data_IF_511562954868
#
_entry.id   IF_511562954868
#
_cell.length_a   1.000
_cell.length_b   1.000
_cell.length_c   1.000
_cell.angle_alpha   90.00
_cell.angle_beta   90.00
_cell.angle_gamma   90.00
#
_symmetry.space_group_name_H-M   'P 1'
#
loop_
_entity.id
_entity.type
_entity.pdbx_description
1 polymer ?
#
# COMPACT_ATOMS: atom_id res chain seq x y z
N UNK A 1 -24.83 13.75 -7.15
CA UNK A 1 -23.47 13.01 -7.78
C UNK A 1 -22.91 14.32 -7.88
N UNK A 2 -23.05 15.64 -7.89
CA UNK A 2 -22.12 16.54 -8.09
C UNK A 2 -21.18 16.43 -7.28
N UNK A 3 -21.64 16.11 -6.33
CA UNK A 3 -20.38 15.69 -4.90
C UNK A 3 -20.02 14.85 -4.79
N UNK A 4 -20.04 13.72 -5.78
CA UNK A 4 -19.10 12.11 -5.98
C UNK A 4 -18.29 12.35 -6.76
N UNK A 5 -18.61 13.41 -8.08
CA UNK A 5 -17.70 14.18 -8.87
C UNK A 5 -16.15 14.82 -8.17
N UNK A 6 -16.72 16.13 -7.64
CA UNK A 6 -15.83 16.99 -6.61
C UNK A 6 -14.83 15.94 -5.93
N UNK A 7 -15.10 14.86 -5.55
CA UNK A 7 -14.62 14.18 -4.39
C UNK A 7 -13.71 13.22 -5.74
N UNK A 8 -14.21 13.01 -6.40
CA UNK A 8 -13.09 12.08 -7.91
C UNK A 8 -12.00 12.58 -7.92
N UNK A 9 -12.51 13.95 -8.65
CA UNK A 9 -11.59 14.76 -9.50
C UNK A 9 -10.32 15.23 -8.06
N UNK A 10 -10.90 15.53 -6.54
CA UNK A 10 -10.16 16.35 -5.39
C UNK A 10 -9.24 14.68 -5.42
N UNK A 11 -9.56 13.39 -4.86
CA UNK A 11 -9.04 12.79 -4.67
C UNK A 11 -7.43 12.61 -5.63
N UNK A 12 -7.86 12.59 -7.15
CA UNK A 12 -6.78 11.75 -7.74
C UNK A 12 -6.11 13.10 -8.19
N UNK A 13 -6.41 14.63 -8.18
CA UNK A 13 -5.51 15.45 -8.17
C UNK A 13 -4.66 15.48 -6.92
N UNK A 14 -5.08 15.19 -5.60
CA UNK A 14 -4.31 15.47 -4.12
C UNK A 14 -3.51 13.91 -4.45
N UNK A 15 -3.88 12.74 -5.46
CA UNK A 15 -3.33 11.46 -5.59
C UNK A 15 -1.82 12.15 -6.16
N UNK A 16 -2.26 12.68 -7.35
CA UNK A 16 -0.88 13.18 -8.47
C UNK A 16 -0.09 14.10 -7.39
N UNK A 17 -0.60 15.48 -6.42
CA UNK A 17 -0.09 16.20 -6.23
C UNK A 17 0.59 15.67 -5.22
N UNK A 18 0.24 14.85 -4.02
CA UNK A 18 1.26 14.27 -2.66
C UNK A 18 2.18 13.42 -3.56
N UNK A 19 1.66 12.41 -4.91
CA UNK A 19 2.59 11.69 -5.26
C UNK A 19 4.08 12.86 -6.01
N UNK A 20 4.15 13.75 -6.54
CA UNK A 20 4.99 14.53 -6.99
C UNK A 20 5.74 14.79 -6.16
N UNK A 21 5.04 15.55 -4.72
CA UNK A 21 5.81 15.87 -3.69
C UNK A 21 7.03 15.36 -2.80
N UNK A 22 6.42 13.84 -2.82
CA UNK A 22 6.60 12.74 -2.69
C UNK A 22 7.86 12.10 -3.84
N UNK A 23 8.02 11.99 -4.45
CA UNK A 23 8.95 12.06 -5.40
C UNK A 23 10.66 12.88 -5.48
N UNK A 24 9.78 14.12 -5.61
CA UNK A 24 10.97 15.53 -5.02
C UNK A 24 11.86 15.23 -3.72
N UNK A 25 11.09 15.10 -3.01
CA UNK A 25 11.37 14.92 -1.25
C UNK A 25 12.43 13.97 -0.99
N UNK A 26 11.53 13.01 -1.69
CA UNK A 26 11.93 11.39 -1.54
C UNK A 26 13.54 10.99 -2.08
N UNK A 27 13.36 11.62 -3.44
CA UNK A 27 14.89 11.72 -4.71
C UNK A 27 15.95 12.58 -3.82
N UNK A 28 15.79 13.91 -3.46
CA UNK A 28 16.34 14.80 -2.19
C UNK A 28 16.95 14.05 -1.15
N UNK A 29 15.91 13.36 -0.20
CA UNK A 29 16.45 13.11 0.56
C UNK A 29 17.07 11.90 0.98
N UNK A 30 16.87 10.47 -0.11
CA UNK A 30 17.23 9.33 -0.32
C UNK A 30 18.74 8.94 -0.05
N UNK A 31 19.47 9.53 0.05
CA UNK A 31 20.71 9.21 0.87
C UNK A 31 20.89 9.85 2.05
N UNK A 32 20.14 10.70 2.73
CA UNK A 32 20.53 11.34 3.89
C UNK A 32 19.76 9.74 5.30
N UNK A 33 18.33 9.31 4.36
CA UNK A 33 17.64 8.66 4.89
C UNK A 33 18.61 7.20 5.19
N UNK A 34 19.44 6.77 4.38
CA UNK A 34 19.42 5.58 4.39
C UNK A 34 20.99 5.80 5.32
N UNK A 35 21.83 7.09 4.95
CA UNK A 35 22.62 7.32 6.33
C UNK A 35 22.38 7.56 7.75
N UNK A 36 20.75 8.22 7.80
CA UNK A 36 20.19 8.08 9.40
C UNK A 36 19.49 6.39 9.87
N UNK A 37 19.45 5.55 8.50
CA UNK A 37 19.31 4.31 9.03
C UNK A 37 20.56 3.38 9.12
N UNK A 38 21.48 3.86 9.29
CA UNK A 38 22.81 3.28 9.57
C UNK A 38 23.28 2.04 8.82
N UNK A 39 22.78 2.77 7.33
CA UNK A 39 22.77 1.86 6.16
C UNK A 39 24.35 1.14 5.95
N UNK A 40 25.01 -0.11 5.87
CA UNK A 40 26.61 -0.22 5.19
C UNK A 40 27.19 0.57 4.43
N UNK A 41 28.34 0.80 4.17
CA UNK A 41 28.98 1.72 3.18
C UNK A 41 29.08 1.03 1.73
N UNK A 42 29.24 -0.09 2.09
CA UNK A 42 29.23 -0.91 0.65
C UNK A 42 28.20 -0.83 0.01
N UNK A 43 27.43 -1.09 0.57
CA UNK A 43 25.28 -0.87 -0.41
C UNK A 43 24.84 0.17 -0.29
N UNK A 44 25.32 1.31 0.37
CA UNK A 44 24.73 2.37 0.52
C UNK A 44 24.34 3.09 -1.26
N UNK A 45 25.51 3.05 -1.75
CA UNK A 45 25.30 3.65 -3.23
C UNK A 45 23.95 2.84 -3.94
N UNK A 46 23.94 1.98 -3.92
CA UNK A 46 22.94 0.79 -4.80
C UNK A 46 21.71 0.96 -4.25
N UNK A 47 21.57 1.15 -2.66
CA UNK A 47 20.59 1.60 -2.32
C UNK A 47 19.92 2.80 -2.37
N UNK A 48 20.36 3.62 -2.48
CA UNK A 48 20.45 5.04 -2.68
C UNK A 48 20.01 5.41 -4.52
N UNK A 49 20.52 4.52 -5.39
CA UNK A 49 19.98 4.67 -7.00
C UNK A 49 18.88 3.79 -6.57
N UNK A 50 18.34 2.61 -5.77
CA UNK A 50 17.44 2.27 -5.87
C UNK A 50 16.04 2.83 -5.54
N UNK A 51 16.32 3.74 -3.88
CA UNK A 51 15.28 4.67 -3.56
C UNK A 51 15.08 5.62 -4.64
N UNK A 52 16.19 6.71 -4.99
CA UNK A 52 15.84 7.27 -6.22
C UNK A 52 14.80 7.16 -7.17
N UNK A 53 15.13 5.96 -7.88
CA UNK A 53 14.20 5.11 -8.68
C UNK A 53 12.81 5.03 -8.18
N UNK A 54 12.85 4.66 -7.34
CA UNK A 54 11.56 4.01 -6.62
C UNK A 54 10.96 5.48 -6.01
N UNK A 55 10.82 6.71 -5.86
CA UNK A 55 10.51 8.18 -5.48
C UNK A 55 10.24 8.20 -6.54
N UNK A 56 10.95 8.51 -7.89
CA UNK A 56 10.56 8.97 -9.53
C UNK A 56 9.01 8.27 -9.85
N UNK A 57 8.88 6.81 -9.33
CA UNK A 57 7.52 6.19 -9.73
C UNK A 57 6.31 6.55 -8.84
N UNK A 58 6.71 7.44 -7.57
CA UNK A 58 5.41 7.52 -6.31
C UNK A 58 4.41 8.57 -7.14
N UNK A 59 4.46 9.14 -7.98
CA UNK A 59 3.24 9.81 -8.73
C UNK A 59 2.15 8.80 -9.29
N UNK A 60 2.94 7.94 -10.32
CA UNK A 60 2.15 6.70 -10.49
C UNK A 60 1.51 5.58 -9.66
N UNK A 61 2.29 5.23 -8.29
CA UNK A 61 1.91 4.74 -7.24
C UNK A 61 0.36 5.53 -6.44
N UNK A 62 0.92 6.87 -6.25
CA UNK A 62 -0.20 7.48 -5.24
C UNK A 62 -1.47 7.78 -6.60
N UNK A 63 -1.04 7.40 -7.98
CA UNK A 63 -2.32 7.47 -9.05
C UNK A 63 -2.99 6.15 -8.51
N UNK A 64 -2.34 5.23 -8.45
CA UNK A 64 -3.16 3.94 -8.38
C UNK A 64 -3.64 3.64 -7.13
N UNK A 65 -2.99 4.57 -5.63
CA UNK A 65 -3.67 3.80 -4.65
C UNK A 65 -5.18 4.90 -4.70
N UNK A 66 -4.97 6.24 -5.07
CA UNK A 66 -6.09 7.03 -4.96
C UNK A 66 -7.53 6.13 -6.14
N UNK A 67 -6.97 6.03 -7.40
CA UNK A 67 -8.29 5.18 -8.28
C UNK A 67 -8.71 4.16 -7.67
N UNK A 68 -8.44 3.38 -7.51
CA UNK A 68 -8.68 2.63 -6.92
C UNK A 68 -9.23 2.64 -5.40
N UNK A 69 -8.72 2.99 -4.89
CA UNK A 69 -9.48 3.43 -3.76
C UNK A 69 -11.28 4.21 -4.34
N UNK A 70 -11.15 5.11 -4.94
CA UNK A 70 -12.57 5.09 -5.59
C UNK A 70 -13.37 4.29 -5.91
N UNK A 71 -13.05 3.22 -6.83
CA UNK A 71 -13.57 2.11 -7.25
C UNK A 71 -13.96 1.26 -6.07
N UNK A 72 -12.88 0.65 -4.94
CA UNK A 72 -13.51 -0.07 -4.04
C UNK A 72 -14.90 0.99 -3.34
N UNK A 73 -14.55 2.03 -2.79
CA UNK A 73 -16.11 3.26 -2.04
C UNK A 73 -16.97 2.50 -3.03
N UNK A 74 -17.40 2.02 -3.93
CA UNK A 74 -18.45 2.05 -4.64
C UNK A 74 -18.69 0.38 -4.79
N UNK A 75 -17.55 0.07 -4.10
CA UNK A 75 -17.79 -1.31 -3.65
C UNK A 75 -17.40 -2.35 -5.13
N UNK A 76 -16.64 -1.77 -6.06
CA UNK A 76 -15.81 -2.57 -7.02
C UNK A 76 -14.30 -2.87 -6.63
N UNK A 77 -14.24 -3.77 -6.24
CA UNK A 77 -12.71 -4.87 -5.48
C UNK A 77 -12.00 -5.26 -7.14
N UNK A 78 -13.05 -6.18 -7.46
CA UNK A 78 -12.36 -6.89 -8.86
C UNK A 78 -11.52 -6.00 -9.53
N UNK A 79 -12.15 -4.81 -10.51
CA UNK A 79 -11.40 -4.27 -11.02
C UNK A 79 -9.92 -4.00 -10.70
N UNK A 80 -9.81 -2.79 -9.81
CA UNK A 80 -8.63 -2.75 -8.78
C UNK A 80 -8.14 -4.49 -8.82
N UNK A 81 -8.17 -5.04 -8.64
CA UNK A 81 -7.65 -6.33 -8.63
C UNK A 81 -6.91 -7.22 -9.25
N UNK A 82 -7.48 -7.02 -10.67
CA UNK A 82 -6.84 -7.99 -12.18
C UNK A 82 -6.47 -6.58 -12.43
N UNK A 83 -6.49 -5.67 -12.17
CA UNK A 83 -5.33 -4.76 -12.53
C UNK A 83 -3.82 -4.65 -11.89
N UNK A 84 -4.02 -5.08 -10.50
CA UNK A 84 -2.83 -5.56 -9.73
C UNK A 84 -2.46 -6.39 -9.91
N UNK A 85 -3.12 -7.49 -10.46
CA UNK A 85 -2.65 -8.95 -10.58
C UNK A 85 -2.14 -8.99 -12.06
N UNK A 86 -2.23 -8.40 -12.91
CA UNK A 86 -1.71 -8.01 -14.45
C UNK A 86 -0.22 -7.05 -14.14
N UNK A 87 -0.34 -6.33 -13.45
CA UNK A 87 1.08 -5.52 -13.08
C UNK A 87 1.92 -6.61 -12.10
N UNK A 88 1.38 -7.19 -11.30
CA UNK A 88 2.35 -8.38 -10.99
C UNK A 88 3.34 -9.19 -11.46
N UNK A 89 2.18 -10.09 -12.50
CA UNK A 89 2.96 -10.40 -14.09
C UNK A 89 3.74 -9.64 -14.16
N UNK A 90 3.33 -8.66 -14.68
CA UNK A 90 4.52 -7.47 -15.34
C UNK A 90 5.74 -7.46 -14.78
N UNK A 91 5.54 -7.41 -13.60
CA UNK A 91 6.80 -6.75 -13.06
C UNK A 91 7.73 -8.39 -12.89
N UNK A 92 7.03 -9.16 -12.31
CA UNK A 92 7.75 -10.52 -12.49
C UNK A 92 8.92 -10.54 -13.60
N UNK A 93 8.09 -10.75 -14.84
CA UNK A 93 8.91 -10.87 -16.52
C UNK A 93 9.63 -9.77 -16.37
N UNK A 94 9.27 -8.25 -16.16
CA UNK A 94 10.47 -7.03 -16.34
C UNK A 94 11.93 -7.66 -15.61
N UNK A 95 11.47 -8.16 -14.02
CA UNK A 95 12.54 -8.20 -13.69
C UNK A 95 13.30 -9.73 -14.40
N UNK A 96 12.86 -10.24 -14.34
CA UNK A 96 13.41 -11.37 -15.05
C UNK A 96 14.38 -11.02 -16.71
N UNK A 97 13.44 -10.19 -16.87
CA UNK A 97 14.32 -9.49 -18.27
C UNK A 97 15.47 -8.29 -17.71
N UNK A 98 15.46 -7.38 -17.02
CA UNK A 98 16.36 -6.94 -16.45
C UNK A 98 17.24 -7.06 -15.80
N UNK A 99 17.23 -7.97 -15.07
CA UNK A 99 18.03 -8.50 -13.69
C UNK A 99 19.05 -9.77 -14.48
N UNK A 100 18.16 -10.96 -15.41
CA UNK A 100 19.07 -11.55 -15.86
C UNK A 100 19.36 -10.70 -17.14
N UNK A 101 18.35 -10.53 -18.15
CA UNK A 101 19.05 -10.61 -19.81
C UNK A 101 19.73 -9.58 -19.83
N UNK A 102 19.78 -7.85 -18.71
CA UNK A 102 20.22 -6.59 -18.97
C UNK A 102 21.29 -6.97 -18.19
N UNK A 103 21.19 -7.87 -17.09
CA UNK A 103 22.53 -7.29 -15.77
C UNK A 103 22.05 -6.41 -15.16
N UNK A 104 21.15 -5.87 -15.30
CA UNK A 104 20.72 -4.47 -14.37
C UNK A 104 20.95 -4.72 -12.97
N UNK A 105 21.70 -5.29 -12.15
CA UNK A 105 21.32 -5.58 -11.04
C UNK A 105 19.83 -4.85 -10.16
N UNK A 106 20.20 -4.21 -9.13
CA UNK A 106 19.04 -3.19 -8.21
C UNK A 106 18.34 -2.30 -9.26
N UNK A 107 19.34 -1.41 -9.96
CA UNK A 107 18.56 -0.75 -11.22
C UNK A 107 17.55 -1.53 -11.84
N UNK A 108 17.16 -2.82 -12.64
CA UNK A 108 16.50 -3.75 -13.10
C UNK A 108 15.48 -3.92 -11.96
N UNK A 109 15.69 -3.44 -10.81
CA UNK A 109 14.42 -4.18 -9.99
C UNK A 109 13.60 -3.18 -9.74
N UNK A 110 14.35 -2.21 -9.31
CA UNK A 110 13.29 -0.72 -9.16
C UNK A 110 12.73 -0.25 -10.73
N UNK A 111 13.33 -0.08 -11.58
CA UNK A 111 12.86 -0.13 -12.96
C UNK A 111 11.19 -0.72 -12.92
N UNK A 112 11.41 -2.31 -13.07
CA UNK A 112 10.68 -3.27 -12.67
C UNK A 112 9.43 -2.82 -12.10
N UNK A 113 9.96 -2.44 -11.37
CA UNK A 113 8.57 -1.95 -10.06
C UNK A 113 7.68 -0.61 -10.71
N UNK A 114 8.61 0.53 -10.91
CA UNK A 114 7.94 1.38 -11.51
C UNK A 114 6.99 1.20 -12.81
N UNK A 115 7.42 0.35 -13.72
CA UNK A 115 6.98 0.16 -15.09
C UNK A 115 5.92 -0.69 -14.57
N UNK A 116 5.81 -1.61 -13.75
CA UNK A 116 4.55 -2.47 -13.44
C UNK A 116 3.79 -1.22 -12.65
N UNK A 117 4.11 -0.87 -11.97
CA UNK A 117 3.47 0.74 -11.22
C UNK A 117 2.65 1.17 -11.80
N UNK A 118 2.94 1.60 -12.82
CA UNK A 118 2.95 2.76 -13.82
C UNK A 118 1.22 2.10 -14.61
N UNK A 119 1.55 0.92 -15.10
CA UNK A 119 0.71 0.05 -15.98
C UNK A 119 -0.40 -0.06 -15.08
N UNK A 120 -0.75 -0.59 -13.78
CA UNK A 120 -1.45 -0.96 -12.85
C UNK A 120 -2.25 0.60 -12.69
N UNK A 121 -1.41 1.81 -12.67
CA UNK A 121 -2.25 2.93 -12.44
C UNK A 121 -3.06 3.51 -13.90
N UNK A 122 -2.55 3.67 -15.27
CA UNK A 122 -2.93 3.88 -16.19
C UNK A 122 -4.17 2.84 -16.65
N UNK A 123 -4.03 1.35 -16.23
CA UNK A 123 -5.10 0.82 -16.77
C UNK A 123 -6.18 1.18 -15.55
N UNK A 124 -5.99 1.50 -14.58
CA UNK A 124 -7.08 1.68 -13.31
C UNK A 124 -8.07 3.11 -13.24
N UNK A 125 -7.05 4.32 -13.95
CA UNK A 125 -7.57 5.73 -13.86
C UNK A 125 -8.04 5.37 -14.91
N UNK A 126 -7.44 4.72 -16.47
CA UNK A 126 -8.67 4.62 -17.70
C UNK A 126 -9.79 4.02 -17.52
N UNK A 127 -10.13 2.91 -16.49
CA UNK A 127 -11.35 2.64 -16.01
C UNK A 127 -12.21 4.05 -15.61
N UNK A 128 -12.00 4.66 -14.93
CA UNK A 128 -12.13 5.56 -14.55
C UNK A 128 -12.51 6.93 -15.60
N UNK A 129 -11.88 6.83 -16.11
CA UNK A 129 -12.06 8.02 -17.28
C UNK A 129 -13.16 7.51 -18.72
N UNK A 130 -13.39 6.14 -18.73
CA UNK A 130 -14.43 5.35 -19.42
C UNK A 130 -15.59 4.96 -18.34
N UNK A 131 -15.74 5.06 -16.89
CA UNK A 131 -16.75 5.02 -16.34
C UNK A 131 -17.84 6.24 -16.73
N UNK A 132 -19.40 5.56 -16.66
CA UNK A 132 -20.16 6.32 -17.10
C UNK A 132 -21.25 7.17 -15.86
N UNK A 133 -21.29 8.30 -15.28
CA UNK A 133 -22.20 8.49 -14.19
C UNK A 133 -21.32 9.40 -13.25
N UNK A 134 -21.63 9.83 -12.02
CA UNK A 134 -20.97 10.59 -11.12
C UNK A 134 -19.67 9.89 -10.50
N UNK A 135 -19.00 8.66 -10.90
CA UNK A 135 -17.70 8.19 -10.96
C UNK A 135 -16.74 8.92 -12.34
N UNK A 136 -17.42 9.31 -13.44
CA UNK A 136 -16.52 9.62 -14.37
C UNK A 136 -15.17 10.12 -14.11
N UNK A 137 -14.11 9.90 -14.32
CA UNK A 137 -13.20 11.26 -14.13
C UNK A 137 -12.58 11.63 -15.40
N UNK A 138 -12.95 13.14 -15.27
CA UNK A 138 -12.17 13.88 -16.45
C UNK A 138 -11.16 14.67 -16.35
N UNK A 139 -10.23 14.40 -17.06
CA UNK A 139 -8.69 14.66 -16.65
C UNK A 139 -8.77 16.18 -16.96
N UNK A 140 -9.78 16.53 -18.10
CA UNK A 140 -9.67 18.49 -17.89
C UNK A 140 -9.98 19.30 -17.20
N UNK A 141 -10.97 18.59 -16.26
CA UNK A 141 -11.66 19.24 -14.96
C UNK A 141 -10.74 18.56 -13.28
N UNK A 142 -9.66 18.03 -13.20
CA UNK A 142 -9.02 17.86 -11.97
C UNK A 142 -9.06 19.41 -11.26
N UNK A 143 -9.73 19.34 -10.09
CA UNK A 143 -9.76 20.69 -9.23
C UNK A 143 -9.97 20.22 -8.05
N UNK A 144 -9.40 21.25 -6.43
CA UNK A 144 -9.30 21.01 -5.51
C UNK A 144 -10.45 21.75 -5.25
N UNK A 145 -11.61 21.07 -4.30
CA UNK A 145 -12.91 21.36 -4.16
C UNK A 145 -12.29 21.85 -2.45
N UNK A 146 -12.33 22.61 -2.25
CA UNK A 146 -11.65 23.16 -0.59
C UNK A 146 -12.65 21.97 0.51
N UNK A 147 -14.04 22.25 0.51
CA UNK A 147 -14.69 21.32 1.08
C UNK A 147 -14.62 19.84 1.42
N UNK A 148 -14.56 19.04 0.05
CA UNK A 148 -14.10 17.70 -0.31
C UNK A 148 -12.66 17.59 0.77
N UNK A 149 -11.21 18.48 -0.01
CA UNK A 149 -9.77 18.19 0.74
C UNK A 149 -10.07 18.18 2.32
N UNK A 150 -11.00 19.37 2.70
CA UNK A 150 -10.68 19.27 4.18
C UNK A 150 -11.03 18.10 4.38
N UNK A 151 -12.26 17.11 4.37
CA UNK A 151 -13.09 15.66 4.63
C UNK A 151 -11.91 15.03 4.52
N UNK A 152 -10.95 14.99 3.36
CA UNK A 152 -9.87 14.07 3.05
C UNK A 152 -8.71 14.10 4.21
N UNK A 153 -8.53 15.65 4.32
CA UNK A 153 -7.51 15.43 5.29
C UNK A 153 -8.21 15.53 6.81
N UNK A 154 -9.01 15.51 6.85
CA UNK A 154 -9.49 15.66 8.27
C UNK A 154 -9.62 14.07 8.92
N UNK A 155 -9.76 12.84 8.09
CA UNK A 155 -9.97 11.84 8.05
C UNK A 155 -8.30 11.63 7.98
N UNK A 156 -7.88 11.69 6.70
CA UNK A 156 -6.83 10.99 6.10
C UNK A 156 -5.28 11.32 7.29
N UNK A 157 -5.39 12.65 7.77
CA UNK A 157 -4.23 12.59 8.60
C UNK A 157 -3.79 12.16 10.23
N UNK A 158 -5.10 11.90 10.80
CA UNK A 158 -4.81 10.93 12.43
C UNK A 158 -4.56 9.45 11.75
N UNK A 159 -5.07 8.84 10.26
CA UNK A 159 -5.02 7.59 10.29
C UNK A 159 -3.58 7.62 9.72
N UNK A 160 -2.48 8.33 8.89
CA UNK A 160 -1.41 8.64 8.72
C UNK A 160 -0.26 9.03 9.92
N UNK A 161 -0.79 9.64 10.91
CA UNK A 161 -0.21 9.52 11.74
C UNK A 161 0.14 8.47 12.37
N UNK A 162 -1.19 7.72 13.15
CA UNK A 162 -0.92 6.55 13.65
C UNK A 162 -0.34 5.87 12.55
N UNK A 163 -0.19 5.93 11.24
CA UNK A 163 0.54 4.92 10.64
C UNK A 163 1.80 4.92 11.15
N UNK A 164 2.29 6.25 11.01
CA UNK A 164 3.60 6.62 10.86
C UNK A 164 4.02 6.25 12.17
N UNK A 165 3.56 6.37 13.68
CA UNK A 165 3.33 5.75 14.83
C UNK A 165 4.10 4.19 14.92
N UNK A 166 3.14 3.41 14.01
CA UNK A 166 3.44 2.17 14.05
C UNK A 166 4.45 1.92 13.64
N UNK A 167 4.86 2.58 12.20
CA UNK A 167 5.76 1.97 11.37
C UNK A 167 7.37 2.44 12.38
N UNK A 168 6.89 3.86 13.07
CA UNK A 168 8.90 3.97 13.79
C UNK A 168 8.50 3.45 14.88
N UNK A 169 7.97 2.32 15.86
CA UNK A 169 8.24 1.50 16.25
C UNK A 169 8.40 -0.10 16.01
N UNK A 170 8.34 -0.28 15.52
CA UNK A 170 8.44 -1.25 14.16
C UNK A 170 10.31 -1.15 14.00
N UNK A 171 10.79 0.40 13.98
CA UNK A 171 12.10 0.38 13.83
C UNK A 171 12.69 0.01 14.59
N UNK A 172 12.16 1.04 16.00
CA UNK A 172 13.12 0.83 16.80
C UNK A 172 12.86 -0.65 17.66
N UNK A 173 12.15 -1.59 17.64
CA UNK A 173 12.18 -2.96 17.27
C UNK A 173 12.74 -3.42 16.67
N UNK A 174 13.05 -3.57 15.24
CA UNK A 174 14.21 -4.24 13.99
C UNK A 174 15.51 -3.53 15.00
N UNK A 175 16.20 -2.04 15.30
CA UNK A 175 17.02 -1.93 15.64
C UNK A 175 17.65 -2.61 16.64
N UNK A 176 16.51 -2.43 17.44
CA UNK A 176 16.97 -3.71 18.86
C UNK A 176 17.51 -4.96 18.68
N UNK A 177 16.43 -5.38 17.89
CA UNK A 177 16.68 -6.99 17.39
C UNK A 177 18.37 -6.93 16.43
N UNK A 178 18.67 -5.92 15.49
CA UNK A 178 19.95 -5.65 15.28
C UNK A 178 21.49 -6.15 16.30
N UNK A 179 20.85 -5.70 17.50
CA UNK A 179 21.90 -5.81 18.45
C UNK A 179 22.10 -6.61 18.75
N UNK A 180 21.30 -7.96 18.72
CA UNK A 180 21.17 -9.12 18.84
C UNK A 180 22.26 -9.98 18.44
N UNK A 181 22.88 -9.50 16.79
CA UNK A 181 23.89 -10.21 16.21
C UNK A 181 23.18 -11.09 15.06
N UNK A 182 24.14 -11.61 14.16
CA UNK A 182 23.47 -11.91 12.75
C UNK A 182 22.43 -13.26 12.41
N UNK A 183 22.54 -13.89 13.22
CA UNK A 183 22.17 -15.62 13.97
C UNK A 183 20.56 -14.89 14.26
N UNK A 184 20.31 -14.31 15.20
CA UNK A 184 19.26 -13.77 15.60
C UNK A 184 18.48 -12.33 15.10
N UNK A 185 18.95 -12.09 13.84
CA UNK A 185 18.72 -11.19 12.44
C UNK A 185 17.88 -12.02 11.77
N UNK A 186 18.81 -13.10 11.38
CA UNK A 186 18.15 -14.61 10.09
C UNK A 186 16.85 -14.76 10.92
N UNK A 187 17.19 -15.33 11.82
CA UNK A 187 15.41 -15.81 12.83
C UNK A 187 14.41 -15.37 12.60
N UNK A 188 14.49 -14.03 12.89
CA UNK A 188 13.70 -13.08 12.79
C UNK A 188 12.95 -11.94 11.72
N UNK A 189 13.75 -12.75 10.81
CA UNK A 189 13.79 -12.21 9.17
C UNK A 189 12.95 -13.29 8.57
N UNK A 190 12.95 -14.71 8.80
CA UNK A 190 11.91 -15.42 8.23
C UNK A 190 10.57 -15.47 9.44
N UNK A 191 10.71 -15.36 10.50
CA UNK A 191 10.01 -15.21 11.60
C UNK A 191 8.34 -13.84 10.94
N UNK A 192 9.38 -13.04 10.34
CA UNK A 192 8.75 -11.60 9.97
C UNK A 192 7.99 -11.65 8.87
N UNK A 193 8.80 -12.64 7.58
CA UNK A 193 8.12 -13.13 6.61
C UNK A 193 7.01 -13.74 6.50
N UNK A 194 6.56 -15.01 7.54
CA UNK A 194 5.24 -15.49 7.86
C UNK A 194 4.12 -14.68 8.48
N UNK A 195 4.89 -13.94 9.49
CA UNK A 195 3.83 -12.87 9.84
C UNK A 195 3.41 -11.86 9.16
N UNK A 196 4.18 -11.35 7.76
CA UNK A 196 3.46 -10.93 7.06
C UNK A 196 2.34 -11.20 6.11
N UNK A 197 2.04 -12.64 5.91
CA UNK A 197 0.87 -12.93 5.70
C UNK A 197 -0.11 -13.27 6.29
N UNK A 198 0.10 -13.30 7.28
CA UNK A 198 -0.92 -13.38 8.16
C UNK A 198 -1.88 -11.48 8.54
N UNK A 199 -0.53 -11.14 8.65
CA UNK A 199 -0.51 -9.70 8.93
C UNK A 199 -1.65 -8.54 7.52
N UNK A 200 -1.25 -9.04 6.40
CA UNK A 200 -1.68 -9.07 4.94
C UNK A 200 -3.61 -9.38 5.26
N UNK A 201 -3.47 -10.76 5.64
CA UNK A 201 -4.91 -11.41 5.39
C UNK A 201 -5.81 -10.31 6.47
N UNK A 202 -5.23 -9.89 7.76
CA UNK A 202 -5.70 -9.38 8.49
C UNK A 202 -5.99 -7.82 7.73
N UNK A 203 -5.10 -7.27 7.39
CA UNK A 203 -5.43 -5.57 6.77
C UNK A 203 -6.58 -6.21 5.66
N UNK A 204 -6.85 -7.08 4.81
CA UNK A 204 -7.50 -7.02 4.06
C UNK A 204 -9.21 -6.72 4.73
N UNK A 205 -9.45 -7.88 5.85
CA UNK A 205 -10.73 -7.56 6.89
C UNK A 205 -10.73 -6.43 7.32
N UNK A 206 -10.07 -5.35 8.20
CA UNK A 206 -9.95 -4.53 7.91
C UNK A 206 -10.56 -3.07 7.39
N UNK A 207 -9.55 -3.48 6.00
CA UNK A 207 -10.15 -3.02 4.75
C UNK A 207 -11.49 -2.94 4.16
N UNK A 208 -12.05 -4.38 4.54
CA UNK A 208 -13.48 -4.62 4.40
C UNK A 208 -14.34 -3.86 4.98
N UNK A 209 -13.75 -3.94 6.46
CA UNK A 209 -14.89 -3.09 7.59
C UNK A 209 -15.09 -1.79 7.25
N UNK A 210 -14.01 -0.95 6.91
CA UNK A 210 -13.76 0.50 6.47
C UNK A 210 -14.86 0.44 5.25
N UNK A 211 -14.84 0.01 4.22
CA UNK A 211 -15.48 -0.24 2.95
C UNK A 211 -16.94 -0.28 3.10
N UNK A 212 -17.23 -1.49 3.64
CA UNK A 212 -18.64 -2.09 4.17
C UNK A 212 -19.41 -0.98 5.14
N UNK A 213 -18.75 -0.45 6.23
CA UNK A 213 -19.12 0.45 7.03
C UNK A 213 -19.55 1.84 6.82
N UNK A 214 -18.89 2.53 5.73
CA UNK A 214 -18.70 3.89 5.05
C UNK A 214 -20.29 3.71 4.22
N UNK A 215 -20.14 2.47 3.35
CA UNK A 215 -21.19 2.48 2.33
C UNK A 215 -22.27 2.38 3.19
N UNK A 216 -22.24 1.80 4.68
CA UNK A 216 -23.90 1.54 5.39
C UNK A 216 -24.23 3.48 5.83
N UNK A 217 -22.93 3.74 5.95
CA UNK A 217 -23.33 5.05 6.83
C UNK A 217 -23.89 5.83 5.64
N UNK A 218 -23.16 6.12 4.68
CA UNK A 218 -23.34 7.06 3.16
C UNK A 218 -24.97 6.78 2.93
N UNK A 219 -25.06 5.48 2.94
CA UNK A 219 -26.43 4.60 2.81
C UNK A 219 -27.81 5.27 3.96
N UNK A 220 -27.15 5.54 4.84
CA UNK A 220 -27.94 5.52 6.38
C UNK A 220 -28.45 4.57 6.81
N UNK A 221 -27.89 3.18 6.29
CA UNK A 221 -28.06 2.21 6.78
C UNK A 221 -27.77 1.78 8.08
N UNK A 222 -28.10 2.68 9.04
CA UNK A 222 -26.94 2.04 10.64
C UNK A 222 -27.19 1.12 11.53
N UNK A 223 -28.37 0.03 11.17
CA UNK A 223 -28.99 -1.06 11.54
C UNK A 223 -27.79 -2.16 10.89
N UNK A 224 -26.76 -2.09 9.66
CA UNK A 224 -25.91 -3.26 9.44
C UNK A 224 -24.75 -2.93 10.13
N UNK A 225 -24.65 -1.81 10.53
CA UNK A 225 -23.28 -2.03 11.06
C UNK A 225 -22.53 -2.72 12.15
N UNK A 226 -23.57 -3.21 13.04
CA UNK A 226 -23.22 -4.29 13.89
C UNK A 226 -23.04 -5.93 13.19
N UNK A 227 -23.51 -5.56 12.44
CA UNK A 227 -23.43 -7.16 11.23
C UNK A 227 -22.60 -6.85 10.60
N UNK A 228 -21.89 -5.86 9.92
CA UNK A 228 -20.63 -5.94 9.58
C UNK A 228 -19.32 -5.88 10.28
N UNK A 229 -19.48 -5.36 11.41
CA UNK A 229 -18.09 -5.00 12.35
C UNK A 229 -18.23 -6.56 13.23
N UNK A 230 -19.35 -7.26 13.65
CA UNK A 230 -19.37 -8.61 14.29
C UNK A 230 -19.21 -9.64 12.85
N UNK A 231 -19.35 -9.62 11.77
CA UNK A 231 -19.06 -10.52 10.88
C UNK A 231 -17.26 -10.02 10.17
N UNK A 232 -16.61 -9.05 10.22
CA UNK A 232 -15.18 -8.53 10.15
C UNK A 232 -14.39 -9.49 11.21
N UNK A 233 -15.15 -9.40 12.38
CA UNK A 233 -13.65 -9.38 13.88
C UNK A 233 -13.89 -11.23 13.78
N UNK A 234 -14.99 -11.92 13.18
CA UNK A 234 -15.15 -12.82 12.97
C UNK A 234 -13.82 -13.83 12.01
N UNK A 235 -14.54 -13.16 10.96
CA UNK A 235 -13.64 -13.08 10.37
C UNK A 235 -11.94 -13.16 10.53
N UNK A 236 -11.49 -12.04 11.38
CA UNK A 236 -10.38 -11.57 12.06
C UNK A 236 -9.83 -12.81 12.90
N UNK A 237 -10.39 -13.05 13.84
CA UNK A 237 -10.62 -13.88 15.07
C UNK A 237 -10.40 -15.83 13.71
N UNK A 238 -10.66 -16.06 13.45
CA UNK A 238 -11.26 -17.30 12.82
C UNK A 238 -9.56 -17.53 11.90
N UNK A 239 -9.33 -16.46 10.92
CA UNK A 239 -7.94 -16.48 10.55
C UNK A 239 -7.01 -16.22 11.33
N UNK A 240 -7.07 -15.50 12.35
CA UNK A 240 -5.88 -15.60 13.44
C UNK A 240 -5.95 -16.73 14.56
N UNK A 241 -6.69 -17.68 14.44
CA UNK A 241 -7.17 -18.89 14.89
C UNK A 241 -5.96 -19.86 14.54
N UNK A 242 -6.21 -19.82 12.82
CA UNK A 242 -5.37 -20.45 11.87
C UNK A 242 -3.74 -20.72 12.25
N UNK A 243 -2.99 -19.68 12.32
CA UNK A 243 -1.87 -19.84 12.95
C UNK A 243 -1.30 -20.30 13.99
N UNK A 244 -1.73 -19.59 14.91
CA UNK A 244 -1.35 -19.99 16.41
C UNK A 244 -2.11 -21.60 16.71
N UNK A 245 -3.25 -21.85 16.08
CA UNK A 245 -3.40 -23.17 16.56
C UNK A 245 -2.30 -24.21 15.98
N UNK A 246 -1.79 -23.65 14.69
CA UNK A 246 -0.80 -24.59 13.61
C UNK A 246 0.82 -24.12 14.61
N UNK A 247 0.80 -23.51 14.91
CA UNK A 247 1.73 -23.56 15.90
C UNK A 247 2.03 -24.08 17.06
N UNK A 248 1.32 -23.74 18.13
CA UNK A 248 0.78 -24.42 19.29
C UNK A 248 1.22 -26.16 18.81
N UNK A 249 0.51 -26.68 17.98
CA UNK A 249 0.65 -27.95 18.00
C UNK A 249 1.73 -28.67 17.28
N UNK A 250 2.46 -28.20 16.33
CA UNK A 250 3.75 -28.27 16.21
C UNK A 250 4.78 -28.04 16.32
N UNK A 251 4.95 -26.70 17.52
CA UNK A 251 6.43 -26.27 18.30
C UNK A 251 6.59 -27.09 19.42
N UNK A 252 5.50 -27.85 19.99
CA UNK A 252 6.31 -28.93 21.20
C UNK A 252 7.02 -30.56 21.11
N UNK A 253 6.52 -30.70 19.87
CA UNK A 253 7.41 -31.65 19.53
C UNK A 253 8.80 -31.38 19.14
N UNK A 254 9.40 -30.23 18.85
CA UNK A 254 10.96 -30.04 18.53
C UNK A 254 11.57 -29.38 19.47
N UNK A 255 10.93 -29.45 20.97
CA UNK A 255 11.59 -28.98 22.13
C UNK A 255 12.28 -30.27 23.25
N UNK A 256 12.60 -31.23 22.60
CA UNK A 256 13.43 -32.48 23.56
C UNK A 256 14.46 -32.09 22.84
#
# INVERSE_FOLDING_TARGET
>A
EKGVQDTVHTAVALGLVSGVLLAVVGFCAARGLLELMSCPEDVISLSTLYLKIYFIGMPMTMLYNFSSALLRAVGDTKRPLYCLAAAGIINVVLNLVFVIGFSMSVAGVALATIISQTVSALLVTGMLVREEGALRLDLRRLAFHAGTLKQILLIGLPAGLQSTVFSLSNVVIQSSINSFGSMVVAGNSASSNLEGFVYTAMNAFAQAAVTFTSQNIGARKYHNLDRVIRNCLLCVVVTGLVPVSYTHLTLPTNSL
#
